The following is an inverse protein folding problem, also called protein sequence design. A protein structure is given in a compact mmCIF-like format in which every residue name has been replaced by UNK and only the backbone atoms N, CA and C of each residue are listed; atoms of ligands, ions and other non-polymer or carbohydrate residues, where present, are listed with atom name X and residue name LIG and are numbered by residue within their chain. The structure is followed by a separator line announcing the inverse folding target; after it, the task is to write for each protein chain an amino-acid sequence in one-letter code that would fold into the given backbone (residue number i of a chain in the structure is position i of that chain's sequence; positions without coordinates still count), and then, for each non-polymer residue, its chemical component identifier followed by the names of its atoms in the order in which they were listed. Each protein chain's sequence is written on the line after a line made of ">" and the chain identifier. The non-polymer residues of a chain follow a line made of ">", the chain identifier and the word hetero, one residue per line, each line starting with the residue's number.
data_IF_479064762987
#
_entry.id   IF_479064762987
#
_cell.length_a   1.000
_cell.length_b   1.000
_cell.length_c   1.000
_cell.angle_alpha   90.00
_cell.angle_beta   90.00
_cell.angle_gamma   90.00
#
_symmetry.space_group_name_H-M   'P 1'
#
loop_
_entity.id
_entity.type
_entity.pdbx_description
1 polymer ?
#
# COMPACT_ATOMS: atom_id res chain seq x y z
N UNK A 1 -21.37 40.51 -53.68
CA UNK A 1 -20.92 39.22 -53.39
C UNK A 1 -20.99 38.98 -51.92
N UNK A 2 -21.98 38.28 -52.12
CA UNK A 2 -22.46 37.82 -50.50
C UNK A 2 -22.26 36.90 -49.91
N UNK A 3 -21.45 36.71 -48.95
CA UNK A 3 -21.21 35.39 -48.22
C UNK A 3 -22.13 34.47 -47.12
N UNK A 4 -22.64 33.33 -47.63
CA UNK A 4 -24.06 32.68 -46.70
C UNK A 4 -23.14 31.92 -45.59
N UNK A 5 -23.81 32.13 -44.25
CA UNK A 5 -23.13 31.15 -43.07
C UNK A 5 -23.60 30.02 -42.99
N UNK A 6 -23.16 28.96 -43.30
CA UNK A 6 -24.10 27.89 -42.70
C UNK A 6 -23.72 27.50 -41.33
N UNK A 7 -24.98 27.34 -40.93
CA UNK A 7 -25.25 26.69 -39.67
C UNK A 7 -25.25 25.23 -39.47
N UNK A 8 -23.77 24.74 -38.92
CA UNK A 8 -24.11 23.06 -38.59
C UNK A 8 -24.76 23.15 -36.84
N UNK A 9 -25.69 22.04 -37.10
CA UNK A 9 -26.02 21.89 -35.44
C UNK A 9 -25.67 20.53 -35.39
N UNK A 10 -25.08 20.55 -34.23
CA UNK A 10 -24.52 18.88 -34.04
C UNK A 10 -25.30 18.88 -32.67
N UNK A 11 -26.47 17.71 -32.75
CA UNK A 11 -27.16 16.83 -31.62
C UNK A 11 -26.17 16.07 -31.37
N UNK A 12 -25.79 16.10 -29.96
CA UNK A 12 -25.30 15.36 -28.98
C UNK A 12 -26.20 14.39 -27.97
N UNK A 13 -25.90 13.21 -28.63
CA UNK A 13 -26.65 12.38 -28.09
C UNK A 13 -25.94 11.57 -26.14
N UNK A 14 -26.54 11.92 -26.07
CA UNK A 14 -26.41 11.26 -24.37
C UNK A 14 -26.42 9.78 -24.04
N UNK A 15 -25.40 9.14 -24.23
CA UNK A 15 -25.49 7.42 -24.30
C UNK A 15 -25.06 7.55 -22.78
N UNK A 16 -26.12 6.75 -21.77
CA UNK A 16 -25.82 6.60 -20.40
C UNK A 16 -25.46 5.32 -20.47
N UNK A 17 -24.03 5.39 -20.52
CA UNK A 17 -23.54 3.87 -20.27
C UNK A 17 -23.38 3.46 -19.10
N UNK A 18 -23.67 2.53 -18.78
CA UNK A 18 -23.88 1.47 -17.44
C UNK A 18 -22.53 1.04 -17.22
N UNK A 19 -21.63 1.62 -16.80
CA UNK A 19 -20.21 1.01 -16.31
C UNK A 19 -20.84 -0.62 -15.54
N UNK A 20 -20.24 -1.71 -15.57
CA UNK A 20 -20.24 -2.87 -15.02
C UNK A 20 -19.24 -2.70 -14.14
N UNK A 21 -19.84 -2.93 -13.25
CA UNK A 21 -18.90 -3.11 -11.81
C UNK A 21 -18.30 -4.48 -11.23
N UNK A 22 -17.25 -4.80 -11.90
CA UNK A 22 -16.81 -5.57 -11.82
C UNK A 22 -16.89 -6.22 -10.60
N UNK A 23 -17.16 -7.10 -10.08
CA UNK A 23 -17.12 -8.32 -8.70
C UNK A 23 -15.19 -8.45 -8.81
N UNK A 24 -14.90 -7.20 -7.57
CA UNK A 24 -13.71 -7.69 -7.51
C UNK A 24 -13.19 -8.81 -6.20
N UNK A 25 -12.63 -9.87 -6.81
CA UNK A 25 -12.61 -10.96 -5.99
C UNK A 25 -12.45 -10.91 -4.59
N UNK A 26 -13.15 -10.99 -3.53
CA UNK A 26 -12.88 -11.30 -2.12
C UNK A 26 -11.59 -12.29 -2.00
N UNK A 27 -10.69 -11.59 -1.16
CA UNK A 27 -9.37 -12.30 -0.31
C UNK A 27 -9.80 -12.63 1.32
N UNK A 28 -9.36 -13.63 1.63
CA UNK A 28 -8.99 -13.89 3.00
C UNK A 28 -8.47 -13.46 3.63
N UNK A 29 -7.99 -13.19 4.86
CA UNK A 29 -6.73 -12.62 5.77
C UNK A 29 -5.95 -13.49 5.94
N UNK A 30 -4.80 -14.20 5.57
CA UNK A 30 -4.17 -14.80 6.31
C UNK A 30 -3.67 -14.90 8.01
N UNK A 31 -3.65 -16.40 8.01
CA UNK A 31 -3.63 -16.33 9.35
C UNK A 31 -2.40 -15.69 10.56
N UNK A 32 -1.09 -15.50 9.90
CA UNK A 32 -0.45 -14.99 10.59
C UNK A 32 -0.44 -12.91 10.46
N UNK A 33 -1.20 -12.65 9.77
CA UNK A 33 -2.22 -11.03 10.22
C UNK A 33 -3.10 -11.23 10.81
N UNK A 34 -4.06 -11.87 11.16
CA UNK A 34 -4.94 -12.62 12.16
C UNK A 34 -4.04 -12.18 13.59
N UNK A 35 -2.77 -13.14 13.69
CA UNK A 35 -2.41 -13.23 14.68
C UNK A 35 -1.43 -12.03 15.07
N UNK A 36 -0.78 -11.34 14.36
CA UNK A 36 -0.28 -10.35 14.82
C UNK A 36 -1.07 -9.07 14.48
N UNK A 37 -2.52 -8.47 13.83
CA UNK A 37 -2.84 -8.17 14.16
C UNK A 37 -3.72 -7.73 15.76
N UNK A 38 -3.89 -8.95 15.84
CA UNK A 38 -4.73 -9.10 17.66
C UNK A 38 -3.40 -8.84 18.87
N UNK A 39 -1.77 -8.71 18.37
CA UNK A 39 -0.93 -8.53 19.06
C UNK A 39 -1.00 -6.64 19.42
N UNK A 40 -1.65 -5.79 18.23
CA UNK A 40 -1.40 -4.52 18.47
C UNK A 40 -2.65 -3.86 18.12
N UNK A 41 -3.54 -5.08 18.93
CA UNK A 41 -4.91 -4.23 19.03
C UNK A 41 -5.69 -3.27 17.53
N UNK A 42 -5.37 -4.22 16.50
CA UNK A 42 -5.41 -3.68 15.07
C UNK A 42 -6.38 -5.01 14.27
N UNK A 43 -7.84 -4.50 13.69
CA UNK A 43 -8.31 -5.20 13.33
C UNK A 43 -7.88 -5.83 12.18
N UNK A 44 -8.02 -7.24 11.62
CA UNK A 44 -6.86 -8.13 10.79
C UNK A 44 -7.04 -7.52 9.58
N UNK A 45 -8.41 -7.12 8.81
CA UNK A 45 -8.91 -6.43 7.53
C UNK A 45 -8.30 -5.31 7.33
N UNK A 46 -8.19 -4.47 8.31
CA UNK A 46 -7.18 -3.06 8.33
C UNK A 46 -6.04 -3.45 7.95
N UNK A 47 -5.21 -4.31 8.63
CA UNK A 47 -3.62 -4.47 7.92
C UNK A 47 -3.10 -4.94 7.29
N UNK A 48 -4.39 -6.47 7.31
CA UNK A 48 -3.93 -6.80 5.49
C UNK A 48 -4.37 -5.62 4.30
N UNK A 49 -5.30 -5.32 4.60
CA UNK A 49 -5.49 -3.94 3.52
C UNK A 49 -4.38 -2.80 3.19
N UNK A 50 -3.75 -2.70 4.32
CA UNK A 50 -2.77 -1.74 4.08
C UNK A 50 -1.80 -2.99 3.19
N UNK A 51 -1.47 -4.26 3.47
CA UNK A 51 -0.52 -4.91 2.96
C UNK A 51 -0.40 -4.79 1.53
N UNK A 52 -2.09 -5.17 1.12
CA UNK A 52 -2.22 -5.10 -0.25
C UNK A 52 -2.31 -3.69 -0.94
N UNK A 53 -2.60 -2.34 -0.55
CA UNK A 53 -2.75 -1.38 -0.98
C UNK A 53 -0.81 -0.64 -1.29
N UNK A 54 -0.08 -1.86 -0.07
CA UNK A 54 1.41 -1.03 -0.92
C UNK A 54 2.06 -2.08 -1.72
N UNK A 55 1.37 -3.71 -1.51
CA UNK A 55 2.18 -4.57 -2.63
C UNK A 55 1.74 -4.60 -3.63
N UNK A 56 0.33 -4.58 -3.61
CA UNK A 56 0.00 -5.41 -5.27
C UNK A 56 -0.25 -4.24 -6.47
N UNK A 57 0.47 -3.03 -5.98
CA UNK A 57 0.02 -2.15 -7.51
C UNK A 57 1.33 -2.51 -8.43
N UNK A 58 1.78 -4.13 -8.83
CA UNK A 58 3.18 -4.00 -9.39
C UNK A 58 3.13 -5.21 -10.11
N UNK A 59 1.82 -6.53 -9.91
CA UNK A 59 2.23 -7.53 -10.12
C UNK A 59 1.39 -7.84 -11.47
N UNK A 60 1.84 -7.88 -12.55
CA UNK A 60 1.32 -7.85 -13.96
C UNK A 60 0.94 -9.35 -13.94
N UNK A 61 1.35 -10.48 -12.90
CA UNK A 61 1.26 -12.05 -13.34
C UNK A 61 0.06 -12.53 -12.62
N UNK A 62 -1.17 -12.27 -12.29
CA UNK A 62 -2.59 -12.83 -11.40
C UNK A 62 -2.25 -13.37 -10.21
N UNK A 63 -0.84 -13.36 -9.33
CA UNK A 63 -0.78 -13.68 -8.50
C UNK A 63 -1.12 -12.47 -7.26
N UNK A 64 -2.60 -13.01 -6.42
CA UNK A 64 -2.36 -11.94 -5.76
C UNK A 64 -2.35 -11.97 -4.33
N UNK A 65 -0.65 -12.33 -4.12
CA UNK A 65 -0.55 -12.50 -2.59
C UNK A 65 0.84 -11.39 -2.85
N UNK A 66 0.80 -10.60 -1.68
CA UNK A 66 2.09 -9.49 -1.21
C UNK A 66 3.41 -10.23 -1.75
N UNK A 67 4.33 -9.29 -2.17
CA UNK A 67 5.63 -10.25 -2.61
C UNK A 67 6.69 -9.35 -1.55
N UNK A 68 6.79 -10.01 -0.34
CA UNK A 68 7.74 -9.72 0.64
C UNK A 68 9.04 -9.37 0.51
N UNK A 69 9.51 -9.72 -0.51
CA UNK A 69 10.95 -9.22 -1.23
C UNK A 69 11.37 -8.26 -1.52
N UNK A 70 10.54 -7.18 -1.39
CA UNK A 70 10.51 -5.86 -2.10
C UNK A 70 11.00 -4.48 -1.27
N UNK A 71 12.11 -3.54 -2.44
CA UNK A 71 12.32 -2.23 -1.93
C UNK A 71 11.99 -1.16 -2.82
N UNK A 72 11.36 -0.12 -2.26
CA UNK A 72 10.77 0.70 -3.06
C UNK A 72 12.16 1.59 -2.47
N UNK A 73 12.57 2.54 -3.52
CA UNK A 73 14.02 3.65 -3.40
C UNK A 73 13.87 4.74 -4.41
N UNK A 74 13.19 5.62 -3.82
CA UNK A 74 12.93 7.25 -4.49
C UNK A 74 11.89 6.53 -5.82
N UNK A 75 10.96 6.14 -5.45
CA UNK A 75 9.69 5.64 -6.25
C UNK A 75 10.02 4.65 -6.93
N UNK A 76 11.25 3.80 -7.37
CA UNK A 76 11.14 2.97 -7.80
C UNK A 76 11.31 1.64 -7.16
N UNK A 77 10.36 0.37 -7.29
CA UNK A 77 10.58 -0.76 -7.00
C UNK A 77 11.54 -1.86 -7.38
N UNK A 78 11.75 -2.84 -6.27
CA UNK A 78 13.02 -3.85 -6.99
C UNK A 78 12.61 -5.01 -5.96
N UNK A 79 12.58 -6.08 -6.88
CA UNK A 79 11.67 -7.45 -6.46
C UNK A 79 13.37 -8.29 -6.14
N UNK A 80 13.67 -8.93 -5.06
CA UNK A 80 14.14 -9.98 -4.92
C UNK A 80 13.87 -11.35 -4.67
N UNK A 81 14.25 -12.62 -5.06
CA UNK A 81 14.45 -13.74 -4.31
C UNK A 81 14.12 -14.27 -3.50
N UNK A 82 14.68 -13.68 -2.93
CA UNK A 82 14.87 -14.27 -1.24
C UNK A 82 15.25 -13.62 -0.17
N UNK A 83 14.89 -13.35 0.76
CA UNK A 83 15.19 -12.54 2.40
C UNK A 83 16.50 -12.30 2.09
N UNK A 84 17.61 -12.76 1.95
CA UNK A 84 19.51 -12.53 1.55
C UNK A 84 19.41 -11.86 0.86
N UNK A 85 19.14 -12.07 -0.49
CA UNK A 85 18.88 -10.79 -1.73
C UNK A 85 18.77 -9.89 -1.32
N UNK A 86 17.22 -9.64 -0.44
CA UNK A 86 16.71 -7.61 -0.13
C UNK A 86 17.66 -7.96 0.93
N UNK A 87 18.20 -8.81 1.90
CA UNK A 87 18.95 -7.42 3.11
C UNK A 87 20.27 -7.17 1.98
N UNK A 88 21.17 -7.80 1.54
CA UNK A 88 22.33 -7.31 0.69
C UNK A 88 21.92 -6.17 -0.04
N UNK A 89 20.68 -5.78 -0.45
CA UNK A 89 20.54 -4.93 -1.74
C UNK A 89 19.89 -3.78 -0.61
N UNK A 90 19.58 -3.83 0.50
CA UNK A 90 19.16 -2.99 1.74
C UNK A 90 20.62 -2.45 2.06
N UNK A 91 21.45 -3.30 2.79
CA UNK A 91 22.61 -3.22 3.26
C UNK A 91 23.37 -2.29 2.35
N UNK A 92 23.02 -2.63 0.95
CA UNK A 92 24.75 -1.41 -0.01
C UNK A 92 23.59 0.01 0.21
N UNK A 93 22.63 -0.04 0.35
CA UNK A 93 21.84 1.30 0.71
C UNK A 93 22.05 2.33 1.70
N UNK A 94 22.45 1.40 2.72
CA UNK A 94 22.48 1.93 4.33
C UNK A 94 23.92 2.17 4.16
N UNK A 95 25.06 0.98 3.71
CA UNK A 95 26.20 1.50 3.30
C UNK A 95 26.60 2.82 2.80
N UNK A 96 25.23 3.39 1.77
CA UNK A 96 25.94 4.68 0.86
C UNK A 96 25.13 5.50 2.02
N UNK A 97 24.72 5.87 3.19
CA UNK A 97 23.86 6.79 3.93
C UNK A 97 22.58 7.08 2.83
N UNK A 98 22.08 5.70 1.98
CA UNK A 98 20.68 6.24 1.46
C UNK A 98 19.92 5.36 2.24
N UNK A 99 19.03 6.17 3.62
CA UNK A 99 18.52 5.50 3.62
C UNK A 99 16.40 5.51 4.02
N UNK A 100 16.64 6.07 3.14
CA UNK A 100 15.22 6.30 2.85
C UNK A 100 14.56 5.76 1.95
N UNK A 101 14.22 4.57 2.08
CA UNK A 101 13.64 3.42 1.02
C UNK A 101 12.70 2.76 1.95
N UNK A 102 11.70 1.91 1.22
CA UNK A 102 10.76 1.01 1.83
C UNK A 102 10.97 -0.13 1.81
N UNK A 103 10.95 -0.88 3.21
CA UNK A 103 11.22 -2.27 2.59
C UNK A 103 9.91 -3.54 2.87
N UNK A 104 9.99 -4.57 2.48
CA UNK A 104 8.89 -5.45 2.73
C UNK A 104 7.68 -5.26 2.46
N UNK A 105 6.49 -6.46 3.01
CA UNK A 105 5.38 -6.62 2.81
C UNK A 105 4.58 -5.72 2.84
N UNK A 106 4.51 -4.56 3.90
CA UNK A 106 4.16 -4.06 4.66
C UNK A 106 4.85 -2.50 3.80
N UNK A 107 5.76 -2.42 3.13
CA UNK A 107 6.68 -0.81 2.36
C UNK A 107 7.24 -0.10 3.81
N UNK A 108 7.58 -0.58 4.64
CA UNK A 108 8.18 0.03 6.06
C UNK A 108 8.73 0.82 6.06
N UNK A 109 9.56 2.14 5.99
CA UNK A 109 10.24 3.01 5.93
C UNK A 109 11.66 2.73 6.58
N UNK A 110 12.86 2.82 6.16
CA UNK A 110 13.90 2.70 7.13
C UNK A 110 14.32 3.54 7.94
N UNK A 111 14.15 4.67 6.86
CA UNK A 111 14.60 6.57 7.77
C UNK A 111 14.21 6.77 8.87
N UNK A 112 12.86 6.15 9.03
CA UNK A 112 11.47 6.19 9.74
C UNK A 112 11.50 5.70 10.94
N UNK A 113 11.59 4.30 10.69
CA UNK A 113 11.07 2.94 11.65
C UNK A 113 11.93 2.24 11.91
N UNK A 114 13.51 2.43 11.53
CA UNK A 114 14.42 1.62 11.79
C UNK A 114 14.87 1.19 13.50
N UNK A 115 14.20 2.13 14.53
CA UNK A 115 14.39 1.93 15.70
C UNK A 115 13.40 1.39 15.98
N UNK A 116 12.31 0.43 15.50
CA UNK A 116 11.70 -0.91 15.97
C UNK A 116 12.29 -1.96 15.56
N UNK A 117 13.17 -2.00 15.13
CA UNK A 117 13.74 -3.61 15.41
C UNK A 117 15.46 -3.71 15.55
N UNK A 118 15.99 -4.61 16.27
CA UNK A 118 17.53 -4.70 16.52
C UNK A 118 18.44 -4.73 15.11
N UNK A 119 18.30 -5.01 13.93
CA UNK A 119 18.77 -4.79 12.94
C UNK A 119 17.78 -4.64 11.45
N UNK A 120 18.79 -3.96 10.55
CA UNK A 120 18.17 -4.63 9.50
C UNK A 120 17.86 -6.00 8.83
N UNK A 121 18.41 -6.99 9.27
CA UNK A 121 18.55 -8.39 8.85
C UNK A 121 16.93 -8.48 9.57
N UNK A 122 16.23 -8.13 10.82
CA UNK A 122 15.32 -8.03 11.28
C UNK A 122 13.96 -7.42 10.29
N UNK A 123 14.11 -6.19 10.18
CA UNK A 123 13.41 -5.82 9.08
C UNK A 123 12.43 -6.27 7.42
N UNK A 124 13.92 -7.31 7.27
CA UNK A 124 13.76 -8.12 6.23
C UNK A 124 12.88 -9.13 6.41
N UNK A 125 12.62 -9.77 8.17
CA UNK A 125 11.95 -11.06 8.35
C UNK A 125 10.22 -10.50 8.07
N UNK A 126 9.44 -11.27 7.12
CA UNK A 126 8.34 -10.85 6.89
C UNK A 126 7.02 -10.45 8.55
N UNK A 127 7.52 -11.33 9.32
CA UNK A 127 6.70 -11.37 10.08
C UNK A 127 6.77 -10.03 11.11
N UNK A 128 7.78 -9.91 11.25
CA UNK A 128 8.65 -8.46 11.80
C UNK A 128 7.88 -7.47 10.98
N UNK A 129 8.30 -7.73 9.92
CA UNK A 129 7.45 -6.12 9.20
C UNK A 129 6.35 -6.10 9.03
N UNK A 130 5.46 -7.09 8.83
CA UNK A 130 3.96 -6.99 9.41
C UNK A 130 3.72 -6.35 11.24
N UNK A 131 4.79 -7.05 11.98
CA UNK A 131 4.18 -6.44 12.87
C UNK A 131 4.64 -5.09 13.51
N UNK A 132 5.87 -4.08 12.81
CA UNK A 132 5.71 -2.88 12.70
C UNK A 132 5.35 -1.64 11.69
N UNK A 133 4.33 -2.86 11.13
CA UNK A 133 3.65 -2.11 10.22
C UNK A 133 2.12 -2.10 11.11
N UNK A 134 1.78 -3.02 11.90
CA UNK A 134 0.61 -3.15 12.80
C UNK A 134 0.88 -1.96 13.43
N UNK A 135 1.81 -2.11 14.10
CA UNK A 135 2.26 -0.74 15.34
C UNK A 135 2.10 0.49 14.48
N UNK A 136 2.48 0.72 13.54
CA UNK A 136 2.31 2.20 13.12
C UNK A 136 1.05 2.01 12.44
N UNK A 137 0.48 1.55 12.32
CA UNK A 137 -1.20 1.33 11.91
C UNK A 137 -2.09 1.67 13.06
N UNK A 138 -1.77 1.40 14.57
CA UNK A 138 -1.88 1.87 15.33
C UNK A 138 -1.93 2.76 16.09
N UNK A 139 -0.37 3.46 16.60
CA UNK A 139 -0.62 5.00 16.04
C UNK A 139 -1.02 5.59 15.52
N UNK A 140 -1.13 5.52 14.44
CA UNK A 140 -2.05 6.19 13.42
C UNK A 140 -3.54 6.45 13.85
N UNK A 141 -4.41 5.24 14.08
CA UNK A 141 -5.69 4.81 14.91
C UNK A 141 -5.13 5.97 16.20
N UNK A 142 -4.73 5.88 16.83
CA UNK A 142 -4.95 6.70 18.27
C UNK A 142 -4.39 8.45 17.62
N UNK A 143 -3.96 8.34 16.74
CA UNK A 143 -3.87 10.28 16.22
C UNK A 143 -5.03 10.12 15.34
N UNK A 144 -5.50 9.56 14.90
CA UNK A 144 -6.68 10.29 14.12
C UNK A 144 -8.72 9.32 14.24
N UNK A 145 -8.22 8.99 15.12
CA UNK A 145 -9.76 8.11 15.51
C UNK A 145 -10.77 7.06 14.71
N UNK A 146 -10.28 7.10 13.64
CA UNK A 146 -10.68 6.05 12.65
C UNK A 146 -9.51 5.24 11.96
N UNK A 147 -10.03 3.96 11.56
CA UNK A 147 -8.71 3.48 10.43
C UNK A 147 -8.75 4.12 8.83
N UNK A 148 -9.70 4.94 8.53
CA UNK A 148 -9.60 5.35 7.00
C UNK A 148 -8.24 6.19 6.99
N UNK A 149 -8.50 7.17 8.17
CA UNK A 149 -7.71 8.44 8.55
C UNK A 149 -6.19 7.71 8.88
N UNK A 150 -6.00 7.00 10.02
CA UNK A 150 -4.86 5.46 10.30
C UNK A 150 -4.44 5.27 8.81
N UNK A 151 -4.88 4.93 8.17
CA UNK A 151 -4.55 4.49 6.42
C UNK A 151 -3.84 5.42 6.01
N UNK A 152 -3.96 7.03 5.90
CA UNK A 152 -3.85 8.06 5.35
C UNK A 152 -2.36 8.35 5.80
N UNK A 153 -2.56 8.39 7.57
CA UNK A 153 -1.45 8.78 8.06
C UNK A 153 0.22 7.82 7.90
N UNK A 154 -0.95 6.48 8.22
CA UNK A 154 0.01 5.58 7.80
C UNK A 154 1.35 5.79 6.44
N UNK A 155 0.92 6.39 5.67
CA UNK A 155 1.45 6.11 4.22
C UNK A 155 2.22 7.63 4.00
N UNK A 156 1.73 8.91 4.73
CA UNK A 156 1.87 9.78 4.21
C UNK A 156 1.74 10.98 5.25
N UNK A 157 2.02 11.42 6.36
CA UNK A 157 1.80 11.86 7.62
C UNK A 157 2.20 13.18 7.25
N UNK A 158 1.11 14.28 6.87
CA UNK A 158 0.84 15.97 6.33
C UNK A 158 1.16 15.84 5.18
N UNK A 159 0.90 14.97 4.09
CA UNK A 159 0.46 15.18 2.50
C UNK A 159 -0.95 14.83 2.07
N UNK A 160 -1.98 16.19 2.21
CA UNK A 160 -2.98 16.15 1.86
C UNK A 160 -3.84 15.48 0.64
N UNK A 161 -2.72 15.28 -0.25
CA UNK A 161 -3.38 15.15 -1.75
C UNK A 161 -2.81 13.79 -1.75
N UNK A 162 -1.92 13.01 -1.51
CA UNK A 162 -1.30 11.93 -1.78
C UNK A 162 -2.37 11.38 -0.56
N UNK A 163 -2.58 11.11 0.52
CA UNK A 163 -3.70 10.67 1.36
C UNK A 163 -4.85 10.61 0.86
N UNK A 164 -5.83 11.48 -0.17
CA UNK A 164 -6.91 10.93 -0.50
C UNK A 164 -7.26 10.29 -1.55
N UNK A 165 -6.13 9.97 -2.23
CA UNK A 165 -5.64 8.82 -3.38
C UNK A 165 -5.28 7.64 -2.68
N UNK A 166 -4.27 7.53 -1.78
CA UNK A 166 -4.43 6.21 -1.00
C UNK A 166 -5.63 5.75 -0.15
N UNK A 167 -6.70 6.70 0.76
CA UNK A 167 -7.86 6.53 0.95
C UNK A 167 -8.86 5.63 0.32
N UNK A 168 -8.67 5.98 -1.34
CA UNK A 168 -9.62 5.54 -1.97
C UNK A 168 -8.87 3.71 -2.61
N UNK A 169 -7.38 3.91 -2.36
CA UNK A 169 -6.97 2.45 -2.86
C UNK A 169 -7.39 1.53 -1.47
N UNK A 170 -6.86 2.31 -0.24
CA UNK A 170 -7.56 1.50 0.67
C UNK A 170 -8.83 0.84 1.29
N UNK A 171 -9.76 1.36 0.76
CA UNK A 171 -10.80 1.29 0.83
C UNK A 171 -11.44 0.28 -0.05
N UNK A 172 -10.85 0.31 -1.32
CA UNK A 172 -11.36 -0.77 -2.02
C UNK A 172 -10.19 -2.13 -2.07
N UNK A 173 -9.45 -1.77 -1.11
CA UNK A 173 -8.83 -3.12 -0.20
C UNK A 173 -9.40 -3.61 0.65
N UNK A 174 -9.66 -3.02 1.71
CA UNK A 174 -10.34 -3.07 2.59
C UNK A 174 -12.18 -4.22 2.32
N UNK A 175 -12.67 -3.31 1.42
CA UNK A 175 -13.93 -3.99 0.82
C UNK A 175 -14.01 -5.49 0.49
N UNK A 176 -12.81 -5.87 -0.60
CA UNK A 176 -12.68 -7.15 -0.78
C UNK A 176 -12.07 -7.98 0.07
N UNK A 177 -11.60 -7.43 1.22
CA UNK A 177 -10.95 -8.17 2.41
C UNK A 177 -12.18 -8.95 3.50
N UNK A 178 -11.72 -10.21 3.54
CA UNK A 178 -12.80 -11.01 4.53
C UNK A 178 -12.20 -11.93 5.54
N UNK A 179 -12.43 -12.03 7.03
CA UNK A 179 -11.33 -12.93 7.91
C UNK A 179 -12.23 -14.73 7.80
#
# INVERSE_FOLDING_TARGET
>A
MSKQFRYFVLALALGVSTVPHANAKKVQVPSAFKKIASSCNVPAKNLFAIALTETETGLKNGRSSPWAWTINHKGKSYFYPNRKSLYIAAQRLVDRKQLLFDIGIMQVNWRWHKDRVKSLWEMTAPETNVRVGCEILREGYMARGNWIDAAAYYHSPGNNKAASRYKKRYKNKLARTYN
#
